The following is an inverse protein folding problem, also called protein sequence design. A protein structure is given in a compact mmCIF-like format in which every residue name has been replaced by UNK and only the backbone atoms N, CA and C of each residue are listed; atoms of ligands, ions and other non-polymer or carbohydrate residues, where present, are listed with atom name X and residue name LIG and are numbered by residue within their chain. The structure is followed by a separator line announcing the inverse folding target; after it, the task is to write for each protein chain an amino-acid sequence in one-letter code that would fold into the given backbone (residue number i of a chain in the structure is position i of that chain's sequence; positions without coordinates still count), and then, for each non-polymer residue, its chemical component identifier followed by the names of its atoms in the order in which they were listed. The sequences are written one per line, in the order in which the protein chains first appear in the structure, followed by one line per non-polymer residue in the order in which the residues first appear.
data_IF_275425654144
#
_entry.id   IF_275425654144
#
_cell.length_a   1.000
_cell.length_b   1.000
_cell.length_c   1.000
_cell.angle_alpha   90.00
_cell.angle_beta   90.00
_cell.angle_gamma   90.00
#
_symmetry.space_group_name_H-M   'P 1'
#
loop_
_entity.id
_entity.type
_entity.pdbx_description
1 polymer ?
#
# COMPACT_ATOMS: atom_id res chain seq x y z
N UNK A 1 -3.33 -13.65 16.04
CA UNK A 1 -2.15 -13.91 14.93
C UNK A 1 -2.01 -12.92 14.51
N UNK A 2 -0.03 -12.27 14.27
CA UNK A 2 0.11 -11.24 13.93
C UNK A 2 0.87 -10.94 12.78
N UNK A 3 0.99 -12.16 12.37
CA UNK A 3 2.28 -12.41 10.65
C UNK A 3 3.25 -12.42 11.49
N UNK A 4 4.05 -12.65 12.98
CA UNK A 4 5.38 -12.56 13.31
C UNK A 4 6.29 -12.84 12.11
N UNK A 5 7.47 -11.82 12.62
CA UNK A 5 9.05 -12.51 11.25
C UNK A 5 9.03 -13.96 10.85
N UNK A 6 8.90 -14.87 12.20
CA UNK A 6 9.25 -15.67 11.98
C UNK A 6 8.63 -16.84 11.54
N UNK A 7 7.43 -16.88 11.16
CA UNK A 7 6.26 -17.34 10.86
C UNK A 7 6.19 -17.56 9.52
N UNK A 8 6.89 -17.55 8.44
CA UNK A 8 6.98 -17.61 7.36
C UNK A 8 5.75 -18.37 6.55
N UNK A 9 5.47 -18.75 5.47
CA UNK A 9 4.86 -19.04 5.02
C UNK A 9 5.78 -20.17 3.98
N UNK A 10 6.35 -21.35 3.67
CA UNK A 10 7.18 -21.87 2.64
C UNK A 10 6.26 -21.92 1.33
N UNK A 11 6.82 -22.16 0.85
CA UNK A 11 6.61 -21.90 -0.54
C UNK A 11 6.47 -23.14 -1.06
N UNK A 12 4.97 -23.74 -1.81
CA UNK A 12 3.88 -24.28 -1.78
C UNK A 12 3.16 -24.90 -0.98
N UNK A 13 3.26 -24.67 0.26
CA UNK A 13 2.05 -24.34 1.65
C UNK A 13 1.14 -23.45 1.70
N UNK A 14 0.80 -22.92 2.88
CA UNK A 14 -0.44 -22.60 2.85
C UNK A 14 -0.53 -22.45 4.48
N UNK A 15 -1.18 -20.99 4.99
CA UNK A 15 -1.68 -20.61 6.42
C UNK A 15 -2.71 -19.86 6.09
N UNK A 16 -3.92 -20.44 6.97
CA UNK A 16 -4.98 -19.55 7.28
C UNK A 16 -5.06 -18.37 8.76
N UNK A 17 -5.44 -17.17 8.29
CA UNK A 17 -5.46 -16.37 9.28
C UNK A 17 -7.39 -16.68 9.42
N UNK A 18 -7.69 -16.66 10.99
CA UNK A 18 -8.81 -16.66 11.34
C UNK A 18 -8.43 -15.44 12.63
N UNK A 19 -9.29 -14.34 12.40
CA UNK A 19 -9.51 -13.67 13.86
C UNK A 19 -10.82 -12.89 13.83
N UNK A 20 -11.32 -12.56 14.47
CA UNK A 20 -12.52 -11.58 14.86
C UNK A 20 -12.14 -9.76 14.69
N UNK A 21 -13.13 -9.60 13.61
CA UNK A 21 -12.60 -7.93 13.24
C UNK A 21 -13.87 -7.23 14.46
N UNK A 22 -12.77 -6.94 15.38
CA UNK A 22 -13.50 -5.89 16.40
C UNK A 22 -12.79 -4.46 16.44
N UNK A 23 -12.28 -3.91 15.33
CA UNK A 23 -11.85 -2.70 15.10
C UNK A 23 -12.78 -2.05 14.85
N UNK A 24 -12.75 -0.71 14.88
CA UNK A 24 -13.86 0.91 14.39
C UNK A 24 -13.77 0.66 13.04
N UNK A 25 -14.56 1.00 11.93
CA UNK A 25 -14.50 1.62 10.44
C UNK A 25 -12.94 2.32 10.29
N UNK A 26 -12.54 1.50 9.51
CA UNK A 26 -11.01 2.51 9.44
C UNK A 26 -10.32 1.65 7.71
N UNK A 27 -9.24 2.49 7.34
CA UNK A 27 -8.57 2.07 6.37
C UNK A 27 -7.19 1.03 7.18
N UNK A 28 -7.18 0.06 6.87
CA UNK A 28 -5.66 -0.85 7.28
C UNK A 28 -5.45 -1.33 5.97
N UNK A 29 -4.32 -2.10 6.24
CA UNK A 29 -3.70 -3.08 5.45
C UNK A 29 -3.01 -3.69 6.19
N UNK A 30 -2.40 -4.92 4.87
CA UNK A 30 -1.49 -5.87 5.12
C UNK A 30 -0.55 -5.43 4.16
N UNK A 31 0.56 -6.67 4.65
CA UNK A 31 1.75 -6.74 3.84
C UNK A 31 2.44 -7.91 4.51
N UNK A 32 3.43 -8.49 3.67
CA UNK A 32 4.52 -9.30 4.00
C UNK A 32 5.39 -8.63 4.99
N UNK A 33 5.21 -9.86 6.24
CA UNK A 33 6.30 -9.53 7.38
C UNK A 33 7.32 -10.39 7.48
N UNK A 34 7.62 -11.01 6.62
CA UNK A 34 8.81 -12.78 6.53
C UNK A 34 9.86 -12.01 6.73
N UNK A 35 10.57 -12.66 7.69
CA UNK A 35 12.11 -12.27 8.22
C UNK A 35 13.18 -12.04 7.42
N UNK A 36 14.06 -10.88 7.39
CA UNK A 36 14.59 -10.13 6.18
C UNK A 36 14.53 -10.32 4.46
N UNK A 37 13.03 -10.29 4.39
CA UNK A 37 12.22 -10.45 3.38
C UNK A 37 11.17 -9.23 3.25
N UNK A 38 10.69 -8.50 4.15
CA UNK A 38 9.67 -7.80 3.95
C UNK A 38 10.29 -6.63 3.46
N UNK A 39 10.94 -6.30 3.01
CA UNK A 39 11.26 -4.99 2.15
C UNK A 39 10.97 -5.68 0.55
N UNK A 40 11.90 -6.84 0.24
CA UNK A 40 11.76 -7.49 -0.58
C UNK A 40 10.51 -7.85 -1.46
N UNK A 41 9.34 -8.29 -0.63
CA UNK A 41 8.21 -8.24 -0.60
C UNK A 41 7.39 -7.77 -0.82
N UNK A 42 7.28 -6.27 0.04
CA UNK A 42 6.80 -5.64 -0.13
C UNK A 42 6.82 -4.78 -1.63
N UNK A 43 8.04 -4.58 -1.83
CA UNK A 43 8.47 -4.22 -3.20
C UNK A 43 8.44 -5.00 -4.35
N UNK A 44 7.95 -5.85 -4.33
CA UNK A 44 7.29 -6.79 -4.86
C UNK A 44 6.05 -6.87 -5.19
N UNK A 45 5.27 -6.01 -4.23
CA UNK A 45 3.57 -6.06 -4.26
C UNK A 45 2.88 -7.21 -3.33
N UNK A 46 3.81 -7.46 -2.25
CA UNK A 46 3.08 -7.99 -1.23
C UNK A 46 2.67 -7.03 -0.40
N UNK A 47 1.38 -5.89 -0.40
CA UNK A 47 0.49 -5.28 0.21
C UNK A 47 -0.44 -4.62 -0.59
N UNK A 48 -1.75 -4.64 0.36
CA UNK A 48 -3.24 -4.55 -0.10
C UNK A 48 -3.98 -3.95 1.06
N UNK A 49 -5.16 -3.14 0.84
CA UNK A 49 -5.69 -2.74 1.17
C UNK A 49 -6.44 -4.01 2.43
N UNK A 50 -6.65 -3.32 3.68
CA UNK A 50 -8.09 -4.30 4.39
C UNK A 50 -8.93 -2.69 5.07
N UNK A 51 -10.11 -2.87 4.15
CA UNK A 51 -10.95 -1.97 4.79
C UNK A 51 -11.70 -1.97 5.65
N UNK A 52 -12.32 -1.75 6.84
CA UNK A 52 -13.43 -2.58 7.94
C UNK A 52 -14.75 -1.21 7.57
N UNK A 53 -15.49 -1.23 7.63
CA UNK A 53 -16.85 -0.61 7.28
C UNK A 53 -17.66 -1.13 8.50
N UNK A 54 -18.23 -0.33 9.06
CA UNK A 54 -19.27 -0.25 10.15
C UNK A 54 -20.71 0.76 10.14
N UNK A 55 -22.12 -0.13 10.86
CA UNK A 55 -22.96 1.10 10.17
C UNK A 55 -22.75 2.83 11.22
N UNK A 56 -22.08 2.54 12.20
CA UNK A 56 -21.60 4.17 12.80
C UNK A 56 -21.05 5.06 11.56
N UNK A 57 -20.07 4.90 10.69
CA UNK A 57 -19.62 5.31 9.45
C UNK A 57 -20.44 5.65 8.57
N UNK A 58 -21.43 4.75 7.99
CA UNK A 58 -22.41 4.65 6.74
C UNK A 58 -23.15 5.95 7.27
N UNK A 59 -23.01 6.35 8.54
CA UNK A 59 -24.27 7.68 9.20
C UNK A 59 -23.63 8.86 8.77
N UNK A 60 -22.57 9.35 8.32
CA UNK A 60 -22.12 10.10 8.28
C UNK A 60 -21.96 10.61 6.85
N UNK A 61 -22.79 9.75 6.09
CA UNK A 61 -23.16 10.02 5.06
C UNK A 61 -21.87 10.67 3.62
N UNK A 62 -20.34 10.21 3.95
CA UNK A 62 -19.19 9.97 3.45
C UNK A 62 -19.11 9.22 1.95
N UNK A 63 -18.62 10.00 0.91
CA UNK A 63 -18.97 9.09 -0.28
C UNK A 63 -18.15 7.75 -0.56
N UNK A 64 -19.25 7.04 -1.04
CA UNK A 64 -18.82 5.47 -0.98
C UNK A 64 -19.33 4.83 -2.70
N UNK A 65 -19.03 3.53 -2.72
CA UNK A 65 -18.72 2.71 -3.65
C UNK A 65 -17.68 3.16 -5.06
N UNK A 66 -18.21 3.95 -6.22
CA UNK A 66 -17.44 4.38 -7.09
C UNK A 66 -15.88 6.00 -6.54
N UNK A 67 -17.23 6.82 -5.99
CA UNK A 67 -16.36 7.81 -4.79
C UNK A 67 -15.33 7.40 -4.12
N UNK A 68 -15.31 5.88 -3.64
CA UNK A 68 -14.50 5.91 -2.11
C UNK A 68 -13.31 5.26 -3.08
N UNK A 69 -12.30 5.87 -3.05
CA UNK A 69 -10.98 5.57 -4.09
C UNK A 69 -9.66 5.15 -3.45
N UNK A 70 -9.49 3.67 -3.11
CA UNK A 70 -7.84 3.28 -2.72
C UNK A 70 -6.80 3.83 -3.48
N UNK A 71 -6.07 4.60 -2.70
CA UNK A 71 -4.52 4.77 -3.50
C UNK A 71 -3.21 4.33 -2.72
N UNK A 72 -3.24 3.28 -2.95
CA UNK A 72 -1.77 2.44 -2.25
C UNK A 72 -0.20 2.67 -3.36
N UNK A 73 0.01 4.28 -2.54
CA UNK A 73 1.40 4.21 -3.12
C UNK A 73 2.66 3.70 -3.24
N UNK A 74 3.39 3.65 -4.24
CA UNK A 74 4.78 2.89 -4.08
C UNK A 74 5.66 3.66 -4.83
N UNK A 75 6.92 3.65 -4.65
CA UNK A 75 8.38 3.51 -5.66
C UNK A 75 8.86 2.17 -6.14
N UNK A 76 9.19 2.13 -7.21
CA UNK A 76 10.03 1.66 -7.88
C UNK A 76 11.27 2.08 -8.47
N UNK A 77 12.55 1.35 -9.04
CA UNK A 77 13.58 1.85 -9.95
C UNK A 77 12.99 1.35 -11.32
N UNK A 78 12.71 2.05 -11.87
CA UNK A 78 12.57 1.55 -13.70
C UNK A 78 13.79 1.70 -14.51
N UNK A 79 14.31 3.05 -14.48
CA UNK A 79 15.81 3.19 -15.03
C UNK A 79 16.63 2.42 -14.82
N UNK A 80 17.09 1.53 -15.70
CA UNK A 80 17.38 0.19 -15.66
C UNK A 80 17.68 -1.36 -15.11
N UNK A 81 16.03 -1.46 -14.90
CA UNK A 81 15.71 -2.64 -14.14
C UNK A 81 14.15 -3.04 -14.14
N UNK A 82 14.06 -3.95 -16.07
CA UNK A 82 12.89 -3.43 -16.21
C UNK A 82 11.34 -4.81 -15.75
N UNK A 83 12.16 -5.03 -15.07
CA UNK A 83 11.58 -6.18 -14.03
C UNK A 83 11.35 -5.91 -12.23
N UNK A 84 11.61 -4.49 -12.18
CA UNK A 84 11.26 -4.04 -10.58
C UNK A 84 11.93 -5.54 -10.08
N UNK A 85 13.55 -5.05 -10.34
CA UNK A 85 13.87 -6.23 -9.43
C UNK A 85 14.55 -5.37 -7.79
N UNK A 86 14.83 -6.38 -7.00
CA UNK A 86 15.01 -6.45 -5.42
C UNK A 86 15.94 -5.78 -5.52
N UNK A 87 17.30 -5.18 -5.23
CA UNK A 87 18.59 -4.97 -5.05
C UNK A 87 19.59 -3.64 -4.37
N UNK A 88 19.05 -3.57 -3.47
CA UNK A 88 19.36 -2.95 -2.53
C UNK A 88 21.19 -2.55 -2.50
N UNK A 89 21.82 -1.48 -2.30
CA UNK A 89 22.97 -2.05 -1.84
C UNK A 89 23.77 -1.37 -0.78
N UNK A 90 24.95 -1.41 -0.29
CA UNK A 90 24.87 -0.99 1.36
C UNK A 90 24.56 0.67 1.50
N UNK A 91 24.34 1.26 0.79
CA UNK A 91 23.70 2.79 0.62
C UNK A 91 22.53 2.57 1.48
N UNK A 92 21.81 2.11 0.48
CA UNK A 92 20.29 1.88 0.61
C UNK A 92 19.98 1.07 1.09
N UNK A 93 20.42 -0.11 2.17
CA UNK A 93 20.00 -0.37 3.43
C UNK A 93 20.14 0.28 4.67
N UNK A 94 21.02 1.33 4.77
CA UNK A 94 21.20 2.40 5.56
C UNK A 94 20.37 3.62 5.64
N UNK A 95 19.79 3.90 4.74
CA UNK A 95 19.46 5.07 3.83
C UNK A 95 18.28 5.15 3.52
N UNK A 96 17.37 3.91 2.90
CA UNK A 96 16.33 3.56 2.23
C UNK A 96 16.49 3.39 1.02
N UNK A 97 15.83 2.11 0.62
CA UNK A 97 15.56 2.13 -1.01
C UNK A 97 14.34 2.93 -1.48
N UNK A 98 15.30 4.04 -2.55
CA UNK A 98 14.25 4.79 -2.72
C UNK A 98 14.85 4.67 -4.57
N UNK A 99 13.07 4.52 -5.09
CA UNK A 99 13.03 4.25 -6.70
C UNK A 99 12.72 5.81 -6.85
N UNK A 100 12.64 5.56 -8.18
CA UNK A 100 12.53 6.98 -9.81
C UNK A 100 11.51 6.80 -10.24
N UNK A 101 10.82 6.05 -10.38
CA UNK A 101 9.20 5.97 -10.56
C UNK A 101 8.03 5.59 -9.18
N UNK A 102 7.11 6.34 -9.03
CA UNK A 102 5.88 6.22 -8.51
C UNK A 102 5.16 5.74 -9.47
N UNK A 103 4.62 4.43 -8.63
CA UNK A 103 2.98 4.08 -8.61
C UNK A 103 1.87 4.08 -8.34
N UNK A 104 0.62 4.32 -8.66
CA UNK A 104 -0.19 4.60 -8.06
C UNK A 104 -1.21 3.19 -8.40
N UNK A 105 -1.38 2.14 -7.17
CA UNK A 105 -2.15 0.74 -7.15
C UNK A 105 -1.50 -0.09 -8.93
N UNK A 106 -0.25 0.25 -8.42
CA UNK A 106 0.48 -0.55 -9.21
C UNK A 106 0.72 0.05 -10.62
N UNK A 107 0.26 1.21 -11.03
CA UNK A 107 0.25 1.80 -12.59
C UNK A 107 1.26 3.00 -12.01
N UNK A 108 1.63 3.45 -13.69
CA UNK A 108 2.57 4.11 -13.67
C UNK A 108 1.66 5.52 -14.56
N UNK A 109 2.23 6.91 -14.02
CA UNK A 109 1.91 7.69 -14.52
C UNK A 109 0.10 7.80 -14.44
N UNK A 110 -0.68 7.32 -12.96
CA UNK A 110 -1.79 6.87 -12.82
C UNK A 110 -2.61 8.23 -13.38
N UNK A 111 -3.77 8.37 -13.94
CA UNK A 111 -4.76 9.27 -14.38
C UNK A 111 -6.67 8.60 -13.95
N UNK A 112 -6.90 9.43 -13.60
CA UNK A 112 -8.24 9.22 -12.60
C UNK A 112 -9.43 10.18 -13.37
N UNK A 113 -10.35 9.92 -14.43
CA UNK A 113 -11.08 10.87 -14.65
C UNK A 113 -12.27 11.39 -13.10
N UNK A 114 -12.45 11.97 -13.66
CA UNK A 114 -13.40 12.61 -12.05
C UNK A 114 -14.26 13.50 -12.28
N UNK A 115 -15.54 13.57 -12.01
CA UNK A 115 -16.97 14.23 -12.04
C UNK A 115 -16.50 15.44 -10.65
N UNK A 116 -17.07 16.49 -11.30
CA UNK A 116 -17.96 17.28 -9.98
C UNK A 116 -18.28 17.31 -8.75
N UNK A 117 -17.74 16.40 -8.07
CA UNK A 117 -18.59 16.05 -6.71
C UNK A 117 -17.52 15.73 -5.46
N UNK A 118 -17.80 15.23 -4.53
CA UNK A 118 -16.70 14.83 -3.38
C UNK A 118 -16.73 13.30 -3.74
N UNK A 119 -15.43 13.49 -3.29
CA UNK A 119 -14.54 12.46 -3.43
C UNK A 119 -13.79 11.52 -1.92
N UNK A 120 -13.51 10.19 -1.87
CA UNK A 120 -13.24 9.83 -0.95
C UNK A 120 -11.75 9.02 -0.84
N UNK A 121 -10.57 9.69 -0.97
CA UNK A 121 -9.11 9.23 -1.31
C UNK A 121 -8.92 8.37 -0.01
N UNK A 122 -8.65 7.36 -0.12
CA UNK A 122 -8.22 6.33 1.44
C UNK A 122 -6.09 6.14 0.70
N UNK A 123 -5.37 7.13 1.40
CA UNK A 123 -4.22 7.08 0.59
C UNK A 123 -3.30 5.89 1.51
N UNK A 124 -2.72 5.06 1.26
CA UNK A 124 -1.79 4.00 1.63
C UNK A 124 -0.39 4.38 1.25
N UNK A 125 0.64 5.00 2.05
CA UNK A 125 2.21 4.87 1.81
C UNK A 125 2.49 3.18 1.78
N UNK A 126 2.51 2.45 0.87
CA UNK A 126 3.50 1.11 0.56
C UNK A 126 5.06 1.43 0.19
N UNK A 127 5.44 2.61 0.00
CA UNK A 127 6.70 2.94 -0.19
C UNK A 127 8.08 1.82 0.72
N UNK A 128 8.86 1.41 -0.01
CA UNK A 128 10.35 0.78 1.28
C UNK A 128 10.84 1.91 2.17
N UNK A 129 10.66 3.36 1.92
CA UNK A 129 11.38 4.39 2.33
C UNK A 129 10.70 5.76 2.40
N UNK A 130 10.29 5.79 0.95
CA UNK A 130 10.02 6.87 0.76
C UNK A 130 8.78 7.39 1.77
N UNK A 131 8.87 9.08 2.45
CA UNK A 131 7.74 9.84 2.56
C UNK A 131 7.51 10.28 1.85
N UNK A 132 6.38 11.04 1.61
CA UNK A 132 5.55 11.66 0.78
C UNK A 132 4.72 12.85 1.55
N UNK A 133 4.60 14.08 0.72
CA UNK A 133 3.85 14.77 1.44
C UNK A 133 2.96 15.17 0.49
N UNK A 134 1.68 15.38 0.19
CA UNK A 134 0.42 14.97 -0.81
C UNK A 134 -0.17 16.61 -0.67
N UNK A 135 -0.45 16.97 -1.96
CA UNK A 135 -1.19 18.03 -2.10
C UNK A 135 -1.73 18.10 -3.68
N UNK A 136 -3.00 18.85 -3.92
CA UNK A 136 -2.97 19.44 -5.24
C UNK A 136 -2.26 20.36 -5.89
N UNK A 137 -1.75 20.15 -7.40
CA UNK A 137 -0.97 21.20 -7.88
C UNK A 137 -1.64 22.60 -7.91
N UNK A 138 -3.02 22.69 -7.86
CA UNK A 138 -3.77 23.91 -8.05
C UNK A 138 -3.50 25.08 -6.15
N UNK A 139 -3.30 24.09 -5.42
CA UNK A 139 -2.71 24.63 -3.76
C UNK A 139 -4.21 24.76 -3.22
N UNK A 140 -5.34 23.80 -3.69
CA UNK A 140 -6.34 23.90 -2.77
C UNK A 140 -6.64 23.31 -1.71
#
# INVERSE_FOLDING_TARGET
MDGQPKDDVQAGTNYTYSFPIIQRAGTYFYHSHAHHLTAKHVYKGYAGFFIIEDDEELQYGLPTGVYDIPLLIHDRHSVYQPQFNYAPNMMDRMLGYLGDVLLVNGTFDAFFEVQKTLYRFRIVNSSNARVYNFGFSDNS
#
